data_IF_344627065630
#
_entry.id   IF_344627065630
#
_cell.length_a   1.000
_cell.length_b   1.000
_cell.length_c   1.000
_cell.angle_alpha   90.00
_cell.angle_beta   90.00
_cell.angle_gamma   90.00
#
_symmetry.space_group_name_H-M   'P 1'
#
loop_
_entity.id
_entity.type
_entity.pdbx_description
1 polymer ?
#
# COMPACT_ATOMS: atom_id res chain seq x y z
N UNK A 1 5.38 14.00 -14.17
CA UNK A 1 6.42 14.41 -13.53
C UNK A 1 6.91 13.66 -12.81
N UNK A 2 6.08 12.53 -11.62
CA UNK A 2 6.52 11.88 -10.43
C UNK A 2 7.03 10.90 -10.96
N UNK A 3 6.23 9.99 -11.99
CA UNK A 3 6.19 8.84 -12.44
C UNK A 3 8.10 9.05 -13.01
N UNK A 4 8.18 9.31 -14.48
CA UNK A 4 9.55 9.91 -15.09
C UNK A 4 10.52 9.99 -13.73
N UNK A 5 10.50 10.90 -12.92
CA UNK A 5 11.54 11.25 -11.70
C UNK A 5 11.99 10.16 -10.98
N UNK A 6 11.17 8.96 -10.70
CA UNK A 6 11.54 7.94 -10.46
C UNK A 6 12.06 6.64 -11.15
N UNK A 7 11.53 6.78 -12.07
CA UNK A 7 11.95 5.77 -13.33
C UNK A 7 13.68 6.07 -13.83
N UNK A 8 13.72 7.01 -14.13
CA UNK A 8 14.89 8.00 -14.35
C UNK A 8 16.36 7.93 -13.31
N UNK A 9 15.54 7.90 -11.75
CA UNK A 9 16.83 7.29 -10.86
C UNK A 9 16.63 5.70 -10.53
N UNK A 10 15.59 4.97 -10.58
CA UNK A 10 16.11 3.64 -10.45
C UNK A 10 16.07 2.92 -11.56
N UNK A 11 15.87 2.87 -12.61
CA UNK A 11 16.20 1.95 -13.83
C UNK A 11 17.87 1.72 -13.61
N UNK A 12 18.60 2.61 -13.33
CA UNK A 12 20.31 1.85 -13.42
C UNK A 12 20.41 1.01 -12.60
N UNK A 13 19.66 0.67 -11.78
CA UNK A 13 19.83 -0.67 -10.56
C UNK A 13 18.56 -1.69 -11.01
N UNK A 14 17.67 -1.39 -11.12
CA UNK A 14 16.82 -2.07 -11.69
C UNK A 14 16.53 -2.00 -13.23
N UNK A 15 17.02 -2.88 -14.29
CA UNK A 15 16.23 -2.74 -15.20
C UNK A 15 14.75 -2.41 -15.90
N UNK A 16 14.32 -3.36 -14.98
CA UNK A 16 12.63 -3.69 -15.25
C UNK A 16 11.60 -2.54 -15.31
N UNK A 17 12.27 -1.09 -14.30
CA UNK A 17 11.53 -0.66 -14.28
C UNK A 17 11.10 0.48 -15.32
N UNK A 18 9.49 0.99 -15.68
CA UNK A 18 9.10 1.39 -16.34
C UNK A 18 8.11 2.41 -15.99
N UNK A 19 7.63 3.18 -16.54
CA UNK A 19 6.50 4.37 -16.37
C UNK A 19 4.96 3.42 -15.78
N UNK A 20 4.71 2.17 -16.42
CA UNK A 20 3.88 1.64 -16.11
C UNK A 20 4.00 0.64 -14.55
N UNK A 21 5.03 0.07 -14.57
CA UNK A 21 5.05 -0.25 -13.55
C UNK A 21 5.07 0.90 -12.18
N UNK A 22 6.33 1.90 -12.22
CA UNK A 22 6.11 2.86 -11.11
C UNK A 22 5.17 3.44 -11.37
N UNK A 23 3.99 4.12 -12.54
CA UNK A 23 2.39 4.08 -12.17
C UNK A 23 1.32 3.64 -11.21
N UNK A 24 1.77 2.36 -11.72
CA UNK A 24 0.88 1.05 -10.25
C UNK A 24 1.61 1.24 -8.78
N UNK A 25 2.89 1.84 -8.56
CA UNK A 25 2.98 2.19 -7.52
C UNK A 25 3.12 3.17 -6.66
N UNK A 26 2.78 4.29 -7.71
CA UNK A 26 2.28 5.62 -7.19
C UNK A 26 0.44 5.59 -7.07
N UNK A 27 -0.20 4.55 -7.97
CA UNK A 27 -1.61 3.99 -7.51
C UNK A 27 -2.05 3.86 -6.53
N UNK A 28 -1.11 2.70 -6.08
CA UNK A 28 -0.99 2.12 -4.97
C UNK A 28 -1.01 3.35 -3.62
N UNK A 29 -0.34 4.38 -3.72
CA UNK A 29 0.32 5.05 -2.26
C UNK A 29 -1.02 6.37 -2.68
N UNK A 30 -1.99 6.40 -4.36
CA UNK A 30 -2.96 7.10 -4.11
C UNK A 30 -4.11 6.83 -3.54
N UNK A 31 -4.14 5.07 -3.61
CA UNK A 31 -5.30 4.57 -3.17
C UNK A 31 -5.34 4.76 -1.65
N UNK A 32 -4.20 4.46 -1.13
CA UNK A 32 -3.46 4.39 0.46
C UNK A 32 -3.86 5.77 1.03
N UNK A 33 -4.84 7.32 0.06
CA UNK A 33 -4.51 8.93 0.77
C UNK A 33 -3.44 9.17 1.41
N UNK A 34 -2.48 8.67 0.43
CA UNK A 34 -0.96 9.28 0.96
C UNK A 34 -1.16 10.65 0.58
N UNK A 35 -1.51 11.21 -0.62
CA UNK A 35 -1.17 12.76 -1.08
C UNK A 35 -2.69 13.48 -1.37
N UNK A 36 -2.30 14.51 -0.60
CA UNK A 36 -3.24 15.67 -1.00
C UNK A 36 -3.25 15.77 -2.30
N UNK A 37 -4.42 16.11 -2.92
CA UNK A 37 -4.16 16.28 -4.42
C UNK A 37 -4.92 17.60 -4.84
N UNK A 38 -4.59 18.31 -5.65
CA UNK A 38 -5.10 19.89 -5.91
C UNK A 38 -5.55 19.72 -7.58
N UNK A 39 -6.61 20.04 -7.94
CA UNK A 39 -6.87 20.19 -8.79
C UNK A 39 -7.04 21.33 -9.44
N UNK A 40 -6.66 21.65 -11.01
CA UNK A 40 -5.88 23.01 -11.62
C UNK A 40 -6.99 22.87 -12.74
N UNK A 41 -7.61 23.89 -12.79
CA UNK A 41 -8.20 24.45 -14.10
C UNK A 41 -7.79 24.21 -15.32
N UNK A 42 -8.20 23.63 -16.11
CA UNK A 42 -7.27 22.73 -17.34
C UNK A 42 -5.91 22.34 -18.00
N UNK A 43 -5.43 21.85 -15.94
CA UNK A 43 -3.99 21.11 -16.20
C UNK A 43 -4.25 19.93 -15.40
N UNK A 44 -2.99 19.17 -15.64
CA UNK A 44 -3.08 17.92 -14.49
C UNK A 44 -3.11 17.84 -12.95
N UNK A 45 -3.77 17.69 -12.14
CA UNK A 45 -3.73 17.37 -10.97
C UNK A 45 -2.46 17.63 -10.17
N UNK A 46 -1.58 18.25 -9.13
CA UNK A 46 -1.03 18.41 -8.38
C UNK A 46 -1.02 17.19 -6.89
N UNK A 47 0.14 16.07 -6.93
CA UNK A 47 -0.33 15.38 -5.56
C UNK A 47 0.87 15.70 -4.78
N UNK A 48 0.59 16.14 -3.62
CA UNK A 48 2.06 16.15 -2.14
C UNK A 48 1.99 15.13 -1.57
N UNK A 49 2.57 14.57 -0.91
CA UNK A 49 2.50 13.95 0.49
C UNK A 49 2.01 14.79 1.36
N UNK A 50 0.74 14.13 1.98
CA UNK A 50 0.53 14.77 3.60
C UNK A 50 1.92 14.28 4.32
N UNK A 51 2.04 15.48 5.53
CA UNK A 51 2.67 15.80 6.29
C UNK A 51 3.32 14.48 7.45
N UNK A 52 2.38 13.83 7.64
CA UNK A 52 2.64 12.74 8.48
C UNK A 52 3.64 11.42 7.40
N UNK A 53 3.55 12.10 5.83
CA UNK A 53 3.85 10.62 4.92
C UNK A 53 5.06 11.15 4.36
N UNK A 54 5.85 12.14 4.72
CA UNK A 54 7.26 12.83 4.94
C UNK A 54 8.25 11.91 5.46
N UNK A 55 8.02 10.69 6.20
CA UNK A 55 9.30 10.01 6.23
C UNK A 55 9.19 8.42 5.89
N UNK A 56 10.34 8.01 5.45
CA UNK A 56 9.80 6.81 4.74
C UNK A 56 9.48 5.34 5.70
N UNK A 57 9.33 5.72 7.22
CA UNK A 57 8.30 4.85 7.68
C UNK A 57 7.48 4.98 8.09
N UNK A 58 6.74 6.45 7.33
CA UNK A 58 5.49 6.30 7.60
C UNK A 58 4.52 6.03 6.34
N UNK A 59 5.60 6.40 5.23
CA UNK A 59 4.96 6.34 4.21
C UNK A 59 4.97 4.63 3.55
N UNK A 60 5.92 4.24 4.12
CA UNK A 60 6.56 2.47 4.29
C UNK A 60 5.05 1.77 4.92
N UNK A 61 4.86 2.28 6.38
CA UNK A 61 3.59 1.56 6.70
C UNK A 61 2.22 1.64 6.34
N UNK A 62 1.88 2.82 5.80
CA UNK A 62 1.02 3.17 5.33
C UNK A 62 1.04 2.48 3.97
N UNK A 63 2.02 1.77 2.98
CA UNK A 63 1.99 1.23 1.69
C UNK A 63 1.86 -0.33 1.72
N UNK A 64 1.93 -0.60 3.40
CA UNK A 64 2.01 -1.98 3.46
C UNK A 64 0.40 -2.25 3.81
N UNK A 65 -0.02 -1.37 4.39
CA UNK A 65 -1.35 -1.51 4.88
C UNK A 65 -2.16 -1.49 4.23
N UNK A 66 -2.01 -0.47 3.08
CA UNK A 66 -2.79 -1.15 2.08
C UNK A 66 -3.02 -2.06 0.81
N UNK A 67 -1.91 -2.39 0.95
CA UNK A 67 -1.07 -3.83 0.36
C UNK A 67 -2.52 -5.01 0.93
N UNK A 68 -2.21 -4.86 2.47
CA UNK A 68 -2.97 -5.37 3.30
C UNK A 68 -4.39 -5.63 3.56
N UNK A 69 -4.93 -4.49 3.22
CA UNK A 69 -6.33 -4.08 3.32
C UNK A 69 -6.80 -4.54 1.78
N UNK A 70 -6.09 -4.68 0.86
CA UNK A 70 -6.49 -5.19 -0.66
C UNK A 70 -6.62 -6.60 -0.52
N UNK A 71 -5.65 -7.69 0.16
CA UNK A 71 -5.43 -8.95 0.52
C UNK A 71 -7.12 -9.21 1.37
N UNK A 72 -7.27 -8.33 2.45
CA UNK A 72 -8.73 -8.45 3.57
C UNK A 72 -9.73 -8.26 2.57
N UNK A 73 -10.16 -7.35 1.42
CA UNK A 73 -11.24 -6.85 0.50
C UNK A 73 -11.76 -8.47 -0.39
N UNK A 74 -10.30 -9.14 -0.97
CA UNK A 74 -10.19 -9.95 -1.56
C UNK A 74 -10.81 -11.39 -0.95
N UNK A 75 -10.94 -11.27 0.58
CA UNK A 75 -10.98 -12.63 1.60
C UNK A 75 -9.94 -13.71 1.99
N UNK A 76 -8.36 -12.54 1.68
CA UNK A 76 -7.32 -13.55 1.46
C UNK A 76 -7.00 -13.35 3.20
N UNK A 77 -6.73 -14.31 4.02
CA UNK A 77 -5.99 -14.29 5.13
C UNK A 77 -4.47 -15.02 5.11
N UNK A 78 -3.56 -13.58 5.62
CA UNK A 78 -2.35 -13.81 5.45
C UNK A 78 -1.86 -14.06 6.88
N UNK A 79 -0.53 -14.69 7.53
CA UNK A 79 -0.28 -14.53 8.54
C UNK A 79 0.77 -13.67 8.30
N UNK A 80 1.32 -12.35 9.70
CA UNK A 80 2.28 -11.90 9.98
C UNK A 80 3.66 -12.28 9.07
N UNK A 81 3.99 -13.54 10.00
CA UNK A 81 5.30 -14.09 9.10
C UNK A 81 5.34 -13.89 7.07
N UNK A 82 4.06 -14.78 6.95
CA UNK A 82 3.81 -15.20 5.52
C UNK A 82 4.02 -12.91 4.64
N UNK A 83 3.86 -12.10 5.37
CA UNK A 83 3.48 -10.75 4.92
C UNK A 83 4.64 -10.32 5.37
N UNK A 84 5.86 -11.14 6.62
CA UNK A 84 6.87 -10.15 6.47
C UNK A 84 7.58 -10.86 5.10
N UNK A 85 7.58 -11.96 4.86
CA UNK A 85 8.15 -13.08 3.80
C UNK A 85 7.78 -12.20 2.12
N UNK A 86 6.40 -11.91 2.08
CA UNK A 86 6.15 -11.19 0.98
C UNK A 86 6.58 -9.94 0.79
N UNK A 87 6.64 -8.96 1.51
CA UNK A 87 6.80 -7.19 1.50
C UNK A 87 8.52 -7.00 1.41
N UNK A 88 9.08 -7.62 2.49
CA UNK A 88 10.43 -7.54 2.90
C UNK A 88 11.68 -8.59 2.29
N UNK A 89 10.64 -10.17 1.78
CA UNK A 89 11.76 -11.29 1.40
C UNK A 89 12.54 -11.47 3.47
N UNK A 90 12.05 -11.26 4.47
CA UNK A 90 12.65 -11.57 5.60
C UNK A 90 11.49 -12.03 6.75
N UNK A 91 12.16 -12.59 8.01
CA UNK A 91 11.19 -12.94 8.66
C UNK A 91 11.27 -12.13 9.91
N UNK A 92 11.71 -10.57 9.85
CA UNK A 92 12.40 -10.15 10.95
C UNK A 92 11.06 -8.75 10.93
N UNK A 93 10.05 -8.59 9.91
CA UNK A 93 9.09 -7.63 9.92
C UNK A 93 7.61 -7.79 10.93
N UNK A 94 8.07 -9.43 11.18
CA UNK A 94 6.86 -10.23 12.01
C UNK A 94 5.84 -9.22 12.56
N UNK A 95 6.37 -8.22 13.91
CA UNK A 95 5.92 -7.08 14.64
C UNK A 95 5.40 -6.36 13.96
N UNK A 96 6.29 -5.50 12.95
CA UNK A 96 5.45 -4.45 12.07
C UNK A 96 4.33 -5.07 11.48
N UNK A 97 4.37 -6.18 10.83
CA UNK A 97 2.99 -6.83 10.43
C UNK A 97 1.99 -7.02 10.83
N UNK A 98 2.05 -7.69 12.30
CA UNK A 98 1.15 -8.05 13.39
C UNK A 98 0.01 -6.37 13.44
N UNK A 99 1.24 -5.43 14.10
CA UNK A 99 1.06 -4.24 14.62
C UNK A 99 0.13 -3.55 12.92
N UNK A 100 0.11 -3.57 11.69
CA UNK A 100 -0.56 -3.67 11.14
C UNK A 100 -2.04 -3.81 10.97
N UNK A 101 -1.89 -5.63 10.81
CA UNK A 101 -3.32 -6.51 10.81
C UNK A 101 -4.05 -5.83 12.36
N UNK A 102 -3.62 -5.70 13.00
CA UNK A 102 -4.12 -5.26 14.58
C UNK A 102 -5.11 -3.95 14.35
N UNK A 103 -4.49 -2.92 13.78
CA UNK A 103 -4.91 -1.59 13.40
C UNK A 103 -5.94 -1.56 12.28
N UNK A 104 -6.10 -2.64 11.54
CA UNK A 104 -7.14 -2.77 10.63
C UNK A 104 -8.52 -3.53 11.18
N UNK A 105 -8.37 -4.02 12.58
CA UNK A 105 -9.11 -4.79 13.00
C UNK A 105 -10.00 -3.73 13.59
N UNK A 106 -11.64 -3.94 13.55
CA UNK A 106 -12.84 -2.67 13.24
C UNK A 106 -13.53 -3.80 14.62
N UNK A 107 -14.51 -3.67 15.18
CA UNK A 107 -16.09 -4.10 15.44
C UNK A 107 -16.77 -4.93 14.44
N UNK A 108 -16.91 -3.93 13.51
CA UNK A 108 -17.39 -4.36 12.37
C UNK A 108 -16.52 -5.72 11.35
N UNK A 109 -15.02 -5.78 11.77
CA UNK A 109 -14.74 -6.91 11.04
C UNK A 109 -15.19 -8.33 11.64
N UNK A 110 -15.85 -8.58 13.03
CA UNK A 110 -16.64 -9.87 13.01
C UNK A 110 -17.80 -9.98 12.24
N UNK A 111 -18.57 -9.18 11.29
CA UNK A 111 -19.99 -9.02 11.02
C UNK A 111 -19.27 -9.35 9.50
N UNK A 112 -18.40 -8.58 9.45
CA UNK A 112 -17.75 -8.96 7.58
C UNK A 112 -17.14 -10.30 7.45
N UNK A 113 -16.29 -10.62 8.73
CA UNK A 113 -15.72 -12.71 8.66
C UNK A 113 -16.69 -13.21 8.32
N UNK A 114 -18.14 -13.00 8.80
CA UNK A 114 -19.18 -13.53 8.98
C UNK A 114 -19.62 -14.15 7.27
N UNK A 115 -20.35 -12.62 6.73
CA UNK A 115 -20.59 -12.37 5.35
C UNK A 115 -19.51 -13.01 4.42
N UNK A 116 -18.49 -12.98 4.82
CA UNK A 116 -17.42 -13.58 3.89
C UNK A 116 -17.70 -15.05 4.07
N UNK A 117 -17.65 -15.58 5.01
CA UNK A 117 -17.88 -17.32 5.11
C UNK A 117 -19.30 -17.44 4.27
N UNK A 118 -20.59 -16.67 4.34
CA UNK A 118 -21.34 -17.11 3.61
C UNK A 118 -21.40 -16.71 1.94
N UNK A 119 -20.33 -16.24 1.22
CA UNK A 119 -20.23 -16.45 0.13
C UNK A 119 -18.80 -17.17 -0.65
N UNK A 120 -18.05 -17.51 0.46
CA UNK A 120 -17.57 -19.33 0.14
C UNK A 120 -17.84 -20.29 0.81
N UNK A 121 -19.34 -20.49 1.05
CA UNK A 121 -20.17 -21.37 1.20
C UNK A 121 -21.66 -21.57 0.11
#
# INVERSE_FOLDING_TARGET
VLVLFVVQRLEPRFPQASKTSIGHVVQLLYRASCFKVTKRDEDSSLMQLKEEFRSYEALRREHDAQIVHIALEAGLRISPEQWSSLLYGDLAHKSHMQSIIDKLQSPESFAKSVQELTIVL
#
